data_IF_691834734958
#
_entry.id   IF_691834734958
#
_cell.length_a   1.000
_cell.length_b   1.000
_cell.length_c   1.000
_cell.angle_alpha   90.00
_cell.angle_beta   90.00
_cell.angle_gamma   90.00
#
_symmetry.space_group_name_H-M   'P 1'
#
loop_
_entity.id
_entity.type
_entity.pdbx_description
1 polymer ?
#
# COMPACT_ATOMS: atom_id res chain seq x y z
N UNK A 1 22.70 -5.88 -2.18
CA UNK A 1 22.14 -5.02 -3.09
C UNK A 1 20.50 -5.55 -3.81
N UNK A 2 20.45 -6.54 -3.91
CA UNK A 2 19.07 -6.58 -4.47
C UNK A 2 17.81 -6.67 -3.24
N UNK A 3 18.50 -6.65 -1.88
CA UNK A 3 17.20 -6.82 -1.01
C UNK A 3 17.42 -5.21 -0.44
N UNK A 4 18.16 -4.02 -0.44
CA UNK A 4 18.56 -2.99 -0.80
C UNK A 4 17.39 -2.22 -1.77
N UNK A 5 17.29 -2.83 -3.07
CA UNK A 5 16.87 -2.58 -3.93
C UNK A 5 14.96 -2.59 -3.66
N UNK A 6 15.09 -4.23 -3.10
CA UNK A 6 13.54 -4.44 -3.05
C UNK A 6 12.61 -3.96 -1.96
N UNK A 7 13.49 -3.63 -1.14
CA UNK A 7 13.16 -2.57 0.36
C UNK A 7 12.77 -0.91 -0.08
N UNK A 8 13.40 -0.74 -1.03
CA UNK A 8 13.59 0.81 -1.04
C UNK A 8 12.50 0.95 -1.81
N UNK A 9 12.00 -0.25 -3.03
CA UNK A 9 10.72 -0.47 -3.85
C UNK A 9 9.61 -0.23 -3.05
N UNK A 10 9.81 -1.03 -1.67
CA UNK A 10 8.43 -1.28 -1.00
C UNK A 10 8.07 -0.28 -0.11
N UNK A 11 9.29 0.48 0.26
CA UNK A 11 9.29 1.62 1.24
C UNK A 11 8.46 2.59 0.48
N UNK A 12 8.83 3.16 -0.83
CA UNK A 12 8.22 3.98 -1.91
C UNK A 12 6.59 3.61 -1.91
N UNK A 13 6.26 2.61 -2.46
CA UNK A 13 5.07 1.66 -2.66
C UNK A 13 4.24 1.81 -1.41
N UNK A 14 4.63 1.68 -0.08
CA UNK A 14 4.09 2.07 1.29
C UNK A 14 4.10 3.14 1.61
N UNK A 15 4.31 4.28 1.38
CA UNK A 15 4.46 5.46 1.49
C UNK A 15 3.52 6.43 0.88
N UNK A 16 3.39 5.79 -0.26
CA UNK A 16 2.18 6.47 -1.45
C UNK A 16 0.94 6.16 -1.26
N UNK A 17 0.83 4.20 -0.58
CA UNK A 17 -0.36 3.63 -0.55
C UNK A 17 -0.81 4.09 0.92
N UNK A 18 0.24 4.75 1.96
CA UNK A 18 -0.93 5.73 2.97
C UNK A 18 -0.91 6.86 2.65
N UNK A 19 -0.44 7.66 1.84
CA UNK A 19 -0.39 9.16 1.74
C UNK A 19 -1.51 9.29 0.62
N UNK A 20 -1.62 8.57 -0.21
CA UNK A 20 -2.47 8.50 -1.41
C UNK A 20 -4.08 7.66 -1.23
N UNK A 21 -4.02 7.37 -0.46
CA UNK A 21 -5.25 5.89 -0.43
C UNK A 21 -6.71 6.30 -0.77
N UNK A 22 -6.83 7.50 -0.10
CA UNK A 22 -8.66 7.93 -1.32
C UNK A 22 -8.48 7.88 -2.68
N UNK A 23 -7.54 8.40 -3.06
CA UNK A 23 -7.04 8.45 -4.57
C UNK A 23 -7.00 6.89 -4.99
N UNK A 24 -6.45 6.28 -4.44
CA UNK A 24 -6.14 4.71 -5.06
C UNK A 24 -7.74 4.14 -4.92
N UNK A 25 -8.45 4.22 -3.90
CA UNK A 25 -9.76 3.71 -3.62
C UNK A 25 -10.36 4.45 -5.16
N UNK A 26 -10.26 5.63 -5.05
CA UNK A 26 -11.07 6.22 -5.74
C UNK A 26 -11.05 6.07 -7.35
N UNK A 27 -10.18 5.87 -7.86
CA UNK A 27 -9.16 4.98 -8.86
C UNK A 27 -9.71 3.89 -9.42
N UNK A 28 -9.52 3.03 -8.37
CA UNK A 28 -9.71 1.55 -8.11
C UNK A 28 -11.42 1.54 -8.62
N UNK A 29 -12.16 1.91 -8.37
CA UNK A 29 -14.06 2.20 -7.98
C UNK A 29 -14.05 2.62 -9.52
N UNK A 30 -13.30 3.79 -10.08
CA UNK A 30 -13.61 4.10 -11.78
C UNK A 30 -13.57 3.20 -12.75
N UNK A 31 -12.23 2.43 -12.29
CA UNK A 31 -11.49 1.00 -13.33
C UNK A 31 -12.12 0.21 -13.34
N UNK A 32 -13.49 -0.21 -12.13
CA UNK A 32 -14.38 -1.14 -11.89
C UNK A 32 -13.31 -2.32 -11.24
N UNK A 33 -12.11 -1.96 -10.47
CA UNK A 33 -11.08 -2.88 -10.28
C UNK A 33 -11.08 -3.06 -8.40
N UNK A 34 -12.77 -2.62 -8.09
CA UNK A 34 -12.98 -2.79 -6.62
C UNK A 34 -13.70 -4.15 -6.59
N UNK A 35 -12.60 -5.61 -5.92
CA UNK A 35 -13.43 -6.75 -5.69
C UNK A 35 -14.37 -6.93 -4.79
N UNK A 36 -15.33 -6.17 -4.12
CA UNK A 36 -16.25 -6.20 -3.61
C UNK A 36 -17.69 -4.95 -4.04
N UNK A 37 -18.35 -4.90 -3.87
CA UNK A 37 -19.62 -4.50 -4.63
C UNK A 37 -19.84 -3.32 -3.30
N UNK A 38 -19.91 -1.85 -4.03
CA UNK A 38 -20.34 -0.72 -2.68
C UNK A 38 -21.47 -1.16 -1.78
N UNK A 39 -22.15 -2.25 -1.53
CA UNK A 39 -23.43 -3.22 -0.57
C UNK A 39 -22.13 -3.75 0.48
N UNK A 40 -20.71 -3.99 0.15
CA UNK A 40 -19.94 -5.19 0.94
C UNK A 40 -19.30 -4.51 2.17
N UNK A 41 -18.64 -3.02 1.39
CA UNK A 41 -18.08 -2.68 2.68
C UNK A 41 -17.73 -0.80 2.06
N UNK A 42 -17.68 -0.39 3.68
CA UNK A 42 -17.76 1.23 3.00
C UNK A 42 -16.23 1.44 2.36
N UNK A 43 -16.98 2.78 1.87
CA UNK A 43 -15.42 4.06 1.29
C UNK A 43 -14.49 3.99 2.12
N UNK A 44 -14.75 4.46 3.76
CA UNK A 44 -14.03 4.10 4.78
C UNK A 44 -13.12 3.06 4.91
N UNK A 45 -13.88 2.12 5.21
CA UNK A 45 -13.16 1.05 5.72
C UNK A 45 -11.89 0.44 3.69
N UNK A 46 -12.88 0.75 2.81
CA UNK A 46 -11.66 0.32 1.24
C UNK A 46 -10.33 1.50 2.15
N UNK A 47 -10.54 2.91 2.14
CA UNK A 47 -9.53 3.57 2.77
C UNK A 47 -8.24 3.08 3.54
N UNK A 48 -9.05 2.78 5.06
CA UNK A 48 -8.37 2.09 5.74
C UNK A 48 -7.49 0.89 5.73
N UNK A 49 -7.98 -0.07 4.58
CA UNK A 49 -7.48 -1.16 4.83
C UNK A 49 -6.59 -0.61 3.17
N UNK A 50 -6.49 0.05 2.51
CA UNK A 50 -5.61 0.24 1.61
C UNK A 50 -4.16 1.29 2.29
N UNK A 51 -4.77 2.12 3.47
CA UNK A 51 -3.80 2.91 4.08
C UNK A 51 -2.94 1.41 5.41
N UNK A 52 -3.73 0.80 5.47
CA UNK A 52 -2.92 -0.34 7.05
C UNK A 52 -2.21 -1.10 5.91
N UNK A 53 -2.63 -1.78 4.58
CA UNK A 53 -1.80 -2.51 3.46
C UNK A 53 -0.41 -1.31 3.55
N UNK A 54 -0.48 -0.09 2.76
CA UNK A 54 0.66 0.48 2.43
C UNK A 54 1.94 0.82 3.75
N UNK A 55 1.01 1.19 4.95
CA UNK A 55 2.20 1.05 6.22
C UNK A 55 3.02 -0.52 5.96
N UNK A 56 2.38 -1.37 5.88
CA UNK A 56 2.89 -3.01 6.13
C UNK A 56 3.92 -2.51 5.36
N UNK A 57 3.40 -2.35 3.92
CA UNK A 57 4.66 -2.32 2.90
C UNK A 57 5.72 -1.85 3.19
N UNK A 58 5.26 -0.45 3.19
CA UNK A 58 6.61 0.25 4.37
C UNK A 58 7.28 -0.53 5.68
N UNK A 59 6.64 -0.66 6.53
CA UNK A 59 7.50 -1.61 7.56
C UNK A 59 8.30 -2.88 6.78
N UNK A 60 7.71 -3.46 5.99
CA UNK A 60 8.19 -4.82 5.08
C UNK A 60 9.36 -3.80 4.77
N UNK A 61 9.28 -3.17 3.63
CA UNK A 61 10.24 -2.18 2.70
C UNK A 61 11.63 -1.69 4.24
N UNK A 62 11.45 -1.05 4.82
CA UNK A 62 12.69 -0.67 6.62
C UNK A 62 13.15 -2.34 7.01
N UNK A 63 12.23 -2.89 6.93
CA UNK A 63 13.13 -4.26 7.49
C UNK A 63 14.13 -4.75 6.34
N UNK A 64 13.98 -4.89 4.80
CA UNK A 64 14.56 -5.44 3.65
C UNK A 64 15.91 -4.11 3.74
N UNK A 65 15.56 -3.19 3.84
CA UNK A 65 16.56 -1.98 3.86
C UNK A 65 17.89 -2.63 5.23
N UNK A 66 17.10 -2.65 6.42
CA UNK A 66 18.32 -3.18 7.21
C UNK A 66 18.40 -4.66 7.50
N UNK A 67 18.02 -5.19 6.82
CA UNK A 67 18.89 -6.46 6.61
C UNK A 67 20.12 -6.56 5.81
N UNK A 68 19.51 -5.60 4.45
CA UNK A 68 20.49 -5.62 3.19
C UNK A 68 21.82 -5.18 3.63
N UNK A 69 21.73 -3.93 4.69
CA UNK A 69 23.03 -3.44 5.19
C UNK A 69 23.84 -3.74 6.39
N UNK A 70 23.51 -5.08 6.77
CA UNK A 70 24.15 -5.90 8.12
C UNK A 70 24.88 -6.90 7.16
#
# INVERSE_FOLDING_TARGET
MLAIAVGVVFLTVGLVGVGYAPAIVEAQRREGMTPFDDSELEESDRVTVTRATGAVAALIGLALLGYGLV
#
